data_IF_608146168519
#
_entry.id   IF_608146168519
#
_cell.length_a   1.000
_cell.length_b   1.000
_cell.length_c   1.000
_cell.angle_alpha   90.00
_cell.angle_beta   90.00
_cell.angle_gamma   90.00
#
_symmetry.space_group_name_H-M   'P 1'
#
loop_
_entity.id
_entity.type
_entity.pdbx_description
1 polymer ?
#
# COMPACT_ATOMS: atom_id res chain seq x y z
N UNK A 1 3.63 -20.19 -15.06
CA UNK A 1 2.97 -21.57 -14.21
C UNK A 1 2.72 -20.56 -13.03
N UNK A 2 1.27 -21.08 -12.25
CA UNK A 2 0.85 -20.55 -11.16
C UNK A 2 1.24 -21.21 -9.99
N UNK A 3 2.11 -20.32 -9.50
CA UNK A 3 2.96 -21.14 -7.74
C UNK A 3 1.91 -21.46 -6.87
N UNK A 4 1.22 -22.69 -6.97
CA UNK A 4 0.16 -22.99 -5.80
C UNK A 4 0.94 -23.18 -4.32
N UNK A 5 0.81 -22.18 -3.31
CA UNK A 5 1.00 -22.30 -2.07
C UNK A 5 0.29 -22.56 -1.06
N UNK A 6 -0.18 -24.30 -0.90
CA UNK A 6 -0.92 -24.36 0.23
C UNK A 6 -1.06 -23.95 1.89
N UNK A 7 -1.95 -24.13 1.94
CA UNK A 7 -2.39 -23.05 3.31
C UNK A 7 -1.37 -23.06 4.58
N UNK A 8 -1.24 -24.36 4.75
CA UNK A 8 0.14 -24.40 6.03
C UNK A 8 1.51 -24.25 5.28
N UNK A 9 1.92 -24.39 4.68
CA UNK A 9 3.15 -23.77 3.71
C UNK A 9 3.20 -22.00 3.75
N UNK A 10 1.95 -21.39 3.57
CA UNK A 10 1.81 -20.32 3.51
C UNK A 10 2.13 -19.79 4.94
N UNK A 11 1.32 -20.14 5.88
CA UNK A 11 1.54 -19.85 7.26
C UNK A 11 2.94 -19.91 7.76
N UNK A 12 3.96 -21.10 7.29
CA UNK A 12 5.34 -20.98 7.92
C UNK A 12 6.10 -19.88 6.61
N UNK A 13 5.44 -19.48 5.81
CA UNK A 13 6.39 -18.48 5.16
C UNK A 13 5.80 -17.40 5.82
N UNK A 14 4.74 -17.04 5.90
CA UNK A 14 4.64 -16.08 7.08
C UNK A 14 5.68 -15.65 8.21
N UNK A 15 5.66 -16.91 9.17
CA UNK A 15 6.43 -16.82 10.05
C UNK A 15 8.05 -16.57 10.22
N UNK A 16 8.35 -17.58 8.70
CA UNK A 16 9.85 -16.96 8.39
C UNK A 16 9.71 -15.97 8.22
N UNK A 17 9.14 -14.94 7.80
CA UNK A 17 9.82 -13.70 7.09
C UNK A 17 9.15 -12.49 8.13
N UNK A 18 8.15 -13.06 9.18
CA UNK A 18 7.87 -11.98 10.06
C UNK A 18 9.23 -12.20 11.26
N UNK A 19 9.80 -13.45 11.27
CA UNK A 19 11.01 -13.05 12.37
C UNK A 19 12.23 -12.57 11.35
N UNK A 20 12.41 -13.04 10.33
CA UNK A 20 13.42 -12.68 9.86
C UNK A 20 13.13 -10.57 9.34
N UNK A 21 12.25 -10.23 9.21
CA UNK A 21 12.02 -8.75 9.44
C UNK A 21 12.22 -8.16 11.14
N UNK A 22 11.43 -8.96 11.93
CA UNK A 22 11.72 -8.70 13.37
C UNK A 22 13.03 -8.57 13.69
N UNK A 23 14.29 -9.36 13.36
CA UNK A 23 15.32 -9.46 13.82
C UNK A 23 16.61 -8.10 13.32
N UNK A 24 15.71 -8.27 11.60
CA UNK A 24 16.63 -6.96 10.69
C UNK A 24 16.19 -5.82 11.27
N UNK A 25 14.63 -5.78 11.71
CA UNK A 25 14.12 -4.33 12.85
C UNK A 25 15.14 -3.76 13.75
N UNK A 26 15.44 -5.24 15.01
CA UNK A 26 15.50 -4.85 16.22
C UNK A 26 17.38 -5.15 16.08
N UNK A 27 18.04 -5.22 15.31
CA UNK A 27 19.79 -5.39 15.46
C UNK A 27 19.81 -4.09 13.92
N UNK A 28 18.98 -3.47 13.66
CA UNK A 28 18.88 -1.76 13.29
C UNK A 28 20.24 -2.22 11.63
N UNK A 29 19.70 -3.26 11.21
CA UNK A 29 20.56 -3.54 9.69
C UNK A 29 19.48 -3.12 8.79
N UNK A 30 20.52 -2.21 8.42
CA UNK A 30 19.44 -0.77 7.40
C UNK A 30 19.52 -1.46 6.50
N UNK A 31 19.92 -2.12 5.23
CA UNK A 31 19.58 -2.28 4.30
C UNK A 31 18.42 -3.74 4.25
N UNK A 32 18.89 -4.39 5.02
CA UNK A 32 17.59 -5.89 5.57
C UNK A 32 16.39 -5.16 6.46
N UNK A 33 16.71 -3.91 7.11
CA UNK A 33 15.45 -3.48 7.60
C UNK A 33 14.55 -2.80 6.33
N UNK A 34 15.36 -1.80 5.49
CA UNK A 34 14.39 -1.27 4.39
C UNK A 34 13.55 -2.46 3.97
N UNK A 35 14.41 -3.68 3.17
CA UNK A 35 13.55 -4.27 2.27
C UNK A 35 12.55 -5.10 2.84
N UNK A 36 12.62 -5.47 4.03
CA UNK A 36 11.99 -6.53 4.94
C UNK A 36 10.64 -6.05 5.41
N UNK A 37 11.13 -4.76 6.15
CA UNK A 37 10.18 -3.61 6.43
C UNK A 37 9.41 -3.38 5.53
N UNK A 38 9.64 -2.88 4.84
CA UNK A 38 8.77 -2.41 3.37
C UNK A 38 7.74 -3.81 2.61
N UNK A 39 8.29 -4.88 2.13
CA UNK A 39 7.59 -5.75 2.36
C UNK A 39 6.66 -6.69 3.22
N UNK A 40 6.81 -6.46 4.65
CA UNK A 40 6.57 -6.71 5.53
C UNK A 40 5.04 -5.41 5.67
N UNK A 41 5.35 -4.58 5.62
CA UNK A 41 4.34 -3.09 5.37
C UNK A 41 3.12 -3.34 4.41
N UNK A 42 3.73 -3.16 3.24
CA UNK A 42 3.19 -3.33 1.84
C UNK A 42 2.29 -4.27 1.59
N UNK A 43 2.83 -5.48 1.25
CA UNK A 43 2.84 -6.60 0.91
C UNK A 43 2.07 -7.60 1.77
N UNK A 44 2.49 -7.79 3.06
CA UNK A 44 2.25 -9.00 3.36
C UNK A 44 0.45 -8.91 4.41
N UNK A 45 0.07 -8.25 5.04
CA UNK A 45 -1.14 -8.01 5.39
C UNK A 45 -2.22 -7.78 4.23
N UNK A 46 -2.09 -6.82 3.49
CA UNK A 46 -2.91 -6.97 2.13
C UNK A 46 -2.90 -8.36 1.11
N UNK A 47 -2.14 -8.96 0.98
CA UNK A 47 -2.38 -9.91 0.55
C UNK A 47 -2.67 -11.18 1.24
N UNK A 48 -2.52 -11.37 2.83
CA UNK A 48 -3.40 -12.10 3.95
C UNK A 48 -4.82 -12.03 3.76
N UNK A 49 -5.50 -10.46 3.66
CA UNK A 49 -6.86 -9.93 3.95
C UNK A 49 -7.17 -10.22 2.06
N UNK A 50 -6.57 -10.15 1.14
CA UNK A 50 -7.32 -10.04 -0.20
C UNK A 50 -7.80 -11.91 -0.38
N UNK A 51 -7.13 -12.69 0.54
CA UNK A 51 -7.25 -14.25 0.45
C UNK A 51 -8.33 -14.41 1.61
N UNK A 52 -8.72 -13.61 2.64
CA UNK A 52 -9.77 -14.07 3.10
C UNK A 52 -11.07 -13.40 2.15
N UNK A 53 -10.83 -12.29 1.58
CA UNK A 53 -12.33 -11.74 0.82
C UNK A 53 -12.09 -13.00 -0.60
N UNK A 54 -11.51 -13.73 -0.93
CA UNK A 54 -11.36 -14.71 -1.70
C UNK A 54 -11.79 -13.97 -3.13
N UNK A 55 -10.67 -12.44 -3.02
CA UNK A 55 -11.41 -11.98 -5.37
C UNK A 55 -10.37 -13.09 -5.73
N UNK A 56 -10.30 -13.64 -6.53
CA UNK A 56 -9.84 -14.49 -7.53
C UNK A 56 -9.54 -13.56 -8.85
N UNK A 57 -10.26 -13.39 -9.17
CA UNK A 57 -10.21 -13.01 -11.02
C UNK A 57 -9.97 -11.61 -11.24
N UNK A 58 -9.01 -11.08 -10.08
CA UNK A 58 -8.37 -9.25 -10.43
C UNK A 58 -7.11 -9.81 -11.62
N UNK A 59 -7.13 -8.68 -12.46
CA UNK A 59 -5.79 -8.73 -13.25
C UNK A 59 -4.71 -7.84 -12.94
N UNK A 60 -3.73 -8.21 -13.46
CA UNK A 60 -2.64 -7.95 -11.91
C UNK A 60 -2.24 -6.90 -11.78
N UNK A 61 -2.75 -5.79 -12.48
CA UNK A 61 -2.53 -4.26 -11.84
C UNK A 61 -3.71 -4.14 -10.92
N UNK A 62 -4.70 -4.34 -10.98
CA UNK A 62 -5.68 -4.52 -9.58
C UNK A 62 -5.29 -5.19 -8.62
N UNK A 63 -4.98 -6.46 -8.42
CA UNK A 63 -4.58 -7.24 -7.76
C UNK A 63 -3.45 -6.50 -7.44
N UNK A 64 -2.73 -6.30 -7.75
CA UNK A 64 -1.16 -5.53 -7.09
C UNK A 64 -1.61 -4.13 -6.26
N UNK A 65 -1.99 -2.84 -6.80
CA UNK A 65 -3.19 -1.68 -6.53
C UNK A 65 -4.02 -2.24 -4.77
N UNK A 66 -4.98 -3.15 -5.19
CA UNK A 66 -5.41 -3.79 -3.84
C UNK A 66 -4.77 -4.37 -2.81
N UNK A 67 -3.76 -5.40 -3.08
CA UNK A 67 -2.89 -5.77 -2.20
C UNK A 67 -2.03 -5.06 -1.30
N UNK A 68 -1.71 -3.49 -2.12
CA UNK A 68 -1.19 -2.25 -1.69
C UNK A 68 -1.97 -1.96 -0.70
N UNK A 69 -3.23 -1.26 -1.17
CA UNK A 69 -3.79 -0.09 -0.66
C UNK A 69 -4.54 -1.46 0.68
N UNK A 70 -4.76 -1.99 0.98
CA UNK A 70 -5.52 -3.31 1.83
C UNK A 70 -4.07 -3.13 2.84
N UNK A 71 -2.95 -3.56 2.71
CA UNK A 71 -2.00 -3.53 3.28
C UNK A 71 -2.02 -2.23 4.58
N UNK A 72 -2.10 -0.65 2.94
CA UNK A 72 -2.22 0.41 3.83
C UNK A 72 -3.02 0.37 5.43
N UNK A 73 -4.33 0.08 4.66
CA UNK A 73 -5.81 0.11 5.55
C UNK A 73 -5.43 -1.08 6.84
N UNK A 74 -4.91 -1.74 6.57
CA UNK A 74 -4.90 -3.16 7.97
C UNK A 74 -3.56 -2.22 8.94
N UNK A 75 -2.79 -1.77 8.18
CA UNK A 75 -1.55 -0.89 9.30
C UNK A 75 -2.25 0.38 10.22
N UNK A 76 -2.99 0.98 9.11
CA UNK A 76 -3.61 2.29 9.39
C UNK A 76 -4.74 2.10 10.90
N UNK A 77 -5.48 1.12 10.22
CA UNK A 77 -6.48 0.67 11.36
C UNK A 77 -6.09 0.26 12.55
N UNK A 78 -5.01 -1.31 12.36
CA UNK A 78 -4.36 -1.89 13.26
C UNK A 78 -3.06 -0.19 14.43
N UNK A 79 -2.67 0.43 13.91
CA UNK A 79 -2.34 1.54 14.76
C UNK A 79 -3.15 2.67 15.16
N UNK A 80 -4.24 2.80 14.66
CA UNK A 80 -5.49 3.61 15.34
C UNK A 80 -5.85 2.38 16.53
N UNK A 81 -6.14 1.49 16.56
CA UNK A 81 -6.73 0.93 17.68
C UNK A 81 -5.45 0.71 18.72
N UNK A 82 -4.73 0.04 18.45
CA UNK A 82 -3.44 0.71 19.71
C UNK A 82 -3.56 2.23 20.40
N UNK A 83 -3.25 3.17 19.52
CA UNK A 83 -3.17 4.27 20.22
C UNK A 83 -4.43 4.58 20.95
N UNK A 84 -5.51 4.24 20.42
CA UNK A 84 -6.73 4.44 21.42
C UNK A 84 -6.49 3.43 22.28
N UNK A 85 -6.56 2.16 22.32
CA UNK A 85 -6.39 1.26 23.97
C UNK A 85 -5.24 1.18 24.85
N UNK A 86 -3.90 1.19 23.97
CA UNK A 86 -2.98 0.92 24.82
C UNK A 86 -2.94 2.37 25.67
N UNK A 87 -2.99 3.32 25.39
CA UNK A 87 -2.87 4.15 26.85
C UNK A 87 -3.95 3.94 27.88
N UNK A 88 -4.97 3.54 28.07
CA UNK A 88 -5.89 3.12 28.51
C UNK A 88 -5.12 1.82 29.14
N UNK A 89 -4.30 0.78 29.00
CA UNK A 89 -3.97 -0.28 29.80
C UNK A 89 -2.57 0.55 30.36
N UNK A 90 -2.09 1.69 30.13
CA UNK A 90 -1.19 2.29 30.79
C UNK A 90 0.12 2.08 30.04
N UNK A 91 0.50 1.95 28.62
CA UNK A 91 1.38 2.09 27.79
C UNK A 91 1.13 3.12 27.25
N UNK A 92 2.23 4.37 27.55
CA UNK A 92 2.23 5.37 27.69
C UNK A 92 3.22 5.71 26.48
N UNK A 93 3.22 5.06 25.48
CA UNK A 93 4.27 5.24 23.75
C UNK A 93 3.59 4.02 22.99
N UNK A 94 2.48 4.19 22.55
CA UNK A 94 1.61 3.11 21.63
C UNK A 94 2.32 2.89 20.17
N UNK A 95 3.30 4.01 19.99
CA UNK A 95 3.14 4.15 18.75
C UNK A 95 5.17 4.17 18.60
N UNK A 96 5.76 3.33 19.60
CA UNK A 96 7.26 3.12 19.99
C UNK A 96 7.19 2.46 19.16
N UNK A 97 8.35 1.84 18.19
CA UNK A 97 9.08 0.89 17.34
C UNK A 97 8.92 -0.71 17.71
N UNK A 98 8.82 -0.64 19.18
CA UNK A 98 8.84 -1.91 20.04
C UNK A 98 7.34 -2.37 20.01
N UNK A 99 6.75 -1.17 20.06
CA UNK A 99 4.95 -1.51 20.28
C UNK A 99 3.84 -1.75 19.46
N UNK A 100 4.60 -0.51 18.19
CA UNK A 100 4.45 -0.97 16.77
C UNK A 100 4.80 -2.37 16.16
N UNK A 101 6.00 -2.75 16.48
CA UNK A 101 6.02 -3.66 15.70
C UNK A 101 5.82 -4.94 16.11
N UNK A 102 5.05 -4.95 17.34
CA UNK A 102 4.57 -6.09 18.36
C UNK A 102 2.97 -6.05 17.77
N UNK A 103 2.29 -4.71 17.96
CA UNK A 103 0.74 -4.82 17.01
C UNK A 103 0.58 -5.38 15.59
N UNK A 104 1.80 -5.01 14.86
CA UNK A 104 1.75 -5.36 13.58
C UNK A 104 1.92 -6.82 13.06
N UNK A 105 2.74 -8.20 14.11
CA UNK A 105 2.96 -9.01 13.94
C UNK A 105 1.89 -9.57 14.75
N UNK A 106 0.98 -9.32 15.90
CA UNK A 106 -0.04 -9.79 15.81
C UNK A 106 -1.52 -9.55 15.04
N UNK A 107 -1.65 -8.45 14.13
CA UNK A 107 -2.59 -8.79 13.33
C UNK A 107 -1.61 -9.24 12.64
N UNK A 108 -0.79 -9.10 11.54
CA UNK A 108 -0.58 -10.10 10.68
C UNK A 108 -1.01 -11.89 11.24
N UNK A 109 -0.49 -12.50 12.51
CA UNK A 109 -0.79 -13.92 12.48
C UNK A 109 -1.91 -13.73 12.46
N UNK A 110 -2.62 -12.97 13.11
CA UNK A 110 -4.03 -12.89 13.35
C UNK A 110 -5.06 -12.78 11.73
N UNK A 111 -4.80 -12.13 11.12
CA UNK A 111 -5.15 -12.05 9.34
C UNK A 111 -4.60 -13.39 8.93
N UNK A 112 -3.55 -13.98 9.25
CA UNK A 112 -3.15 -14.92 8.58
C UNK A 112 -3.75 -16.42 9.34
N UNK A 113 -3.79 -16.58 10.37
CA UNK A 113 -5.09 -17.90 11.00
C UNK A 113 -6.17 -17.61 10.30
N UNK A 114 -6.91 -16.04 10.41
CA UNK A 114 -8.39 -16.05 9.72
C UNK A 114 -8.34 -16.96 7.92
N UNK A 115 -6.93 -16.58 7.35
CA UNK A 115 -6.65 -16.74 5.82
C UNK A 115 -6.62 -18.28 6.16
N UNK A 116 -5.40 -18.97 6.66
CA UNK A 116 -5.22 -20.31 7.03
C UNK A 116 -7.16 -21.29 6.91
N UNK A 117 -7.93 -20.58 7.75
CA UNK A 117 -8.99 -21.16 8.48
C UNK A 117 -10.43 -21.23 6.96
N UNK A 118 -10.41 -19.61 6.66
CA UNK A 118 -11.21 -19.55 5.74
C UNK A 118 -10.96 -19.70 4.38
N UNK A 119 -9.39 -19.18 3.90
CA UNK A 119 -9.57 -19.47 3.01
C UNK A 119 -8.17 -20.26 1.87
N UNK A 120 -9.50 -20.71 1.06
CA UNK A 120 -9.35 -22.21 -0.08
C UNK A 120 -8.66 -21.62 -1.27
N UNK A 121 -8.24 -20.08 -1.42
CA UNK A 121 -8.10 -19.75 -2.54
C UNK A 121 -6.44 -20.21 -3.13
N UNK A 122 -6.13 -20.28 -4.24
CA UNK A 122 -4.85 -20.40 -4.52
C UNK A 122 -4.08 -19.41 -4.91
N UNK A 123 -3.60 -18.72 -5.04
CA UNK A 123 -2.84 -17.31 -5.50
C UNK A 123 -1.88 -17.47 -6.72
N UNK A 124 -2.47 -17.07 -7.51
CA UNK A 124 -1.74 -16.87 -9.49
C UNK A 124 -2.00 -15.65 -9.55
N UNK A 125 -0.67 -15.37 -10.34
CA UNK A 125 -0.45 -14.07 -10.92
C UNK A 125 -0.30 -14.25 -12.15
N UNK A 126 -1.52 -13.36 -13.50
CA UNK A 126 -1.23 -13.80 -14.36
C UNK A 126 -0.22 -12.49 -14.85
N UNK A 127 1.06 -12.67 -15.74
CA UNK A 127 2.14 -11.20 -16.44
C UNK A 127 1.13 -10.96 -17.47
N UNK A 128 0.52 -11.62 -18.17
CA UNK A 128 0.24 -11.98 -19.61
C UNK A 128 -0.32 -10.86 -20.84
N UNK A 129 -0.82 -9.74 -20.11
CA UNK A 129 -1.73 -8.75 -20.81
C UNK A 129 -1.61 -7.18 -20.83
N UNK A 130 -0.13 -6.97 -20.69
CA UNK A 130 0.82 -5.34 -20.63
C UNK A 130 0.66 -4.77 -22.69
N UNK A 131 0.01 -4.46 -23.15
CA UNK A 131 -0.50 -4.17 -24.77
C UNK A 131 -0.22 -2.47 -24.17
N UNK A 132 1.25 -2.32 -25.01
CA UNK A 132 1.62 -0.77 -24.42
C UNK A 132 1.22 0.10 -26.67
N UNK A 133 0.22 0.68 -25.74
CA UNK A 133 -0.62 1.45 -27.28
C UNK A 133 -0.22 3.26 -26.85
N UNK A 134 -0.01 3.71 -28.00
CA UNK A 134 -0.31 5.50 -27.63
C UNK A 134 -0.95 6.23 -26.83
N UNK A 135 -1.78 5.43 -26.76
CA UNK A 135 -2.98 6.32 -25.94
C UNK A 135 -2.50 5.71 -24.48
N UNK A 136 -2.28 4.64 -24.34
CA UNK A 136 -1.69 4.51 -22.69
C UNK A 136 -0.30 5.29 -22.21
N UNK A 137 0.95 5.60 -23.07
CA UNK A 137 2.21 6.77 -22.94
C UNK A 137 0.98 7.57 -22.91
N UNK A 138 -0.09 8.28 -23.20
CA UNK A 138 -0.46 9.43 -22.58
C UNK A 138 -0.56 9.65 -21.24
N UNK A 139 -1.43 8.96 -21.19
CA UNK A 139 -2.04 8.38 -19.62
C UNK A 139 -0.97 8.70 -18.84
N UNK A 140 -0.09 8.01 -19.14
CA UNK A 140 1.31 7.66 -17.96
C UNK A 140 1.80 8.76 -18.05
N UNK A 141 2.25 9.34 -19.23
CA UNK A 141 2.70 10.54 -18.78
C UNK A 141 2.20 11.93 -18.20
N UNK A 142 0.81 11.82 -18.14
CA UNK A 142 -0.09 12.47 -17.38
C UNK A 142 -0.11 12.53 -15.90
N UNK A 143 -0.18 11.10 -15.44
CA UNK A 143 -0.16 10.69 -14.20
C UNK A 143 1.48 10.69 -13.30
N UNK A 144 3.02 10.43 -14.10
CA UNK A 144 3.73 11.07 -14.02
C UNK A 144 3.88 12.45 -13.56
N UNK A 145 3.43 13.93 -14.33
CA UNK A 145 3.39 15.26 -14.22
C UNK A 145 2.69 15.27 -12.90
N UNK A 146 1.46 14.43 -12.75
CA UNK A 146 0.30 14.84 -11.29
C UNK A 146 1.68 14.65 -10.49
N UNK A 147 2.07 13.28 -10.13
CA UNK A 147 2.35 12.93 -8.94
C UNK A 147 4.36 13.97 -9.05
N UNK A 148 4.93 14.30 -10.05
CA UNK A 148 6.02 15.31 -9.98
C UNK A 148 5.61 16.77 -9.40
N UNK A 149 4.13 17.05 -9.82
CA UNK A 149 4.09 18.40 -9.45
C UNK A 149 3.28 18.43 -7.65
N UNK A 150 2.94 17.40 -7.23
CA UNK A 150 2.56 16.62 -5.71
C UNK A 150 3.76 17.32 -4.72
N UNK A 151 4.67 16.58 -5.08
CA UNK A 151 6.58 16.67 -5.14
C UNK A 151 6.79 18.14 -4.91
N UNK A 152 6.88 18.78 -6.14
CA UNK A 152 7.06 20.63 -6.09
C UNK A 152 6.41 21.20 -5.00
N UNK A 153 5.17 21.12 -5.42
CA UNK A 153 4.25 21.63 -3.89
C UNK A 153 4.65 22.23 -3.32
N UNK A 154 4.82 20.69 -2.45
CA UNK A 154 5.16 20.08 -1.21
C UNK A 154 6.54 20.81 -1.02
N UNK A 155 7.59 20.79 -1.40
CA UNK A 155 8.88 21.12 -1.25
C UNK A 155 8.63 22.81 -0.75
N UNK A 156 8.01 23.56 -2.24
CA UNK A 156 8.28 25.09 -2.10
C UNK A 156 7.19 25.31 -1.07
N UNK A 157 6.41 24.59 -0.52
CA UNK A 157 5.60 24.93 0.78
C UNK A 157 6.00 24.79 1.69
N UNK A 158 7.20 23.83 2.05
CA UNK A 158 7.76 23.14 3.25
C UNK A 158 9.38 24.58 3.26
N UNK A 159 9.88 24.90 2.21
CA UNK A 159 11.50 25.47 2.04
C UNK A 159 10.85 26.96 1.93
N UNK A 160 9.78 27.46 1.31
CA UNK A 160 9.32 28.78 1.21
C UNK A 160 8.26 29.88 2.12
N UNK A 161 7.79 28.22 2.73
CA UNK A 161 6.08 28.93 3.43
C UNK A 161 5.28 29.70 2.44
N UNK A 162 5.37 29.03 1.07
CA UNK A 162 4.46 29.62 0.07
C UNK A 162 3.39 28.11 -0.49
N UNK A 163 2.62 28.84 -0.01
CA UNK A 163 1.28 27.36 -0.59
C UNK A 163 0.53 27.41 -1.67
N UNK A 164 0.87 28.47 -2.48
CA UNK A 164 0.11 28.54 -3.74
C UNK A 164 0.37 27.73 -4.91
N UNK A 165 1.56 26.83 -4.97
CA UNK A 165 1.68 25.76 -5.89
C UNK A 165 1.07 24.33 -5.47
N UNK A 166 0.88 24.40 -4.08
CA UNK A 166 0.00 23.02 -3.46
C UNK A 166 -1.40 23.65 -3.53
N UNK A 167 -2.02 24.31 -4.02
CA UNK A 167 -2.85 24.64 -4.00
C UNK A 167 -4.01 24.86 -5.07
N UNK A 168 -2.59 25.42 -6.32
CA UNK A 168 -3.24 25.06 -7.81
C UNK A 168 -3.14 23.11 -8.15
N UNK A 169 -1.75 22.38 -7.58
CA UNK A 169 -2.10 21.57 -7.35
C UNK A 169 -2.94 20.39 -7.07
N UNK A 170 -4.18 20.69 -5.80
CA UNK A 170 -5.11 20.25 -5.54
C UNK A 170 -6.19 20.73 -6.85
N UNK A 171 -6.14 21.61 -7.12
CA UNK A 171 -7.25 22.09 -7.93
C UNK A 171 -7.07 21.46 -9.34
N UNK A 172 -5.70 21.51 -10.37
CA UNK A 172 -5.41 20.18 -10.76
C UNK A 172 -5.95 18.84 -10.94
N UNK A 173 -5.82 18.06 -9.37
CA UNK A 173 -5.94 16.88 -8.99
C UNK A 173 -7.65 16.89 -9.46
N UNK A 174 -8.47 17.87 -8.46
CA UNK A 174 -9.89 17.76 -8.90
C UNK A 174 -10.32 17.73 -10.26
N UNK A 175 -9.64 18.41 -11.20
CA UNK A 175 -9.93 18.15 -12.59
C UNK A 175 -9.71 17.01 -13.32
N UNK A 176 -8.62 16.48 -12.74
CA UNK A 176 -8.23 14.82 -13.59
C UNK A 176 -9.26 14.07 -13.08
N UNK A 177 -9.52 14.36 -11.90
CA UNK A 177 -10.31 13.04 -11.35
C UNK A 177 -11.83 13.48 -11.92
N UNK A 178 -12.49 14.33 -12.14
CA UNK A 178 -13.58 14.45 -13.00
C UNK A 178 -13.40 13.59 -13.99
N UNK A 179 -12.35 14.34 -15.02
CA UNK A 179 -12.11 13.66 -16.10
C UNK A 179 -11.68 12.04 -16.52
N UNK A 180 -10.82 11.45 -15.46
CA UNK A 180 -11.03 10.37 -15.14
C UNK A 180 -12.19 9.41 -14.73
N UNK A 181 -13.47 10.01 -14.04
CA UNK A 181 -14.41 9.90 -13.30
C UNK A 181 -15.71 9.71 -15.38
N UNK A 182 -15.25 10.97 -16.14
CA UNK A 182 -16.22 10.48 -17.29
C UNK A 182 -15.77 9.91 -18.03
N UNK A 183 -14.84 8.82 -17.70
CA UNK A 183 -14.10 8.08 -19.16
C UNK A 183 -13.69 8.73 -20.08
N UNK A 184 -13.28 9.90 -20.44
CA UNK A 184 -12.53 10.96 -21.22
C UNK A 184 -11.14 10.39 -21.56
N UNK A 185 -10.74 10.42 -20.50
CA UNK A 185 -9.19 10.38 -20.65
C UNK A 185 -8.27 9.24 -20.33
N UNK A 186 -8.82 8.13 -19.57
CA UNK A 186 -8.34 6.81 -19.17
C UNK A 186 -8.89 5.88 -19.88
N UNK A 187 -8.62 4.56 -19.77
CA UNK A 187 -8.78 3.75 -20.64
C UNK A 187 -8.93 2.50 -19.64
N UNK A 188 -10.10 1.68 -19.20
CA UNK A 188 -10.64 0.78 -17.84
C UNK A 188 -9.44 -0.04 -17.43
N UNK A 189 -8.55 0.17 -18.14
CA UNK A 189 -6.91 -0.94 -17.60
C UNK A 189 -6.55 -0.56 -16.90
N UNK A 190 -6.14 0.92 -17.05
CA UNK A 190 -5.56 2.04 -16.21
C UNK A 190 -6.26 2.72 -15.14
N UNK A 191 -7.44 2.69 -14.81
CA UNK A 191 -8.35 3.36 -14.25
C UNK A 191 -7.50 2.70 -12.29
N UNK A 192 -6.90 1.49 -12.25
CA UNK A 192 -6.53 0.95 -10.77
C UNK A 192 -5.66 2.02 -10.76
N UNK A 193 -4.24 1.99 -11.49
CA UNK A 193 -3.26 2.81 -11.73
C UNK A 193 -3.17 4.32 -11.88
N UNK A 194 -4.18 4.47 -12.18
CA UNK A 194 -4.93 6.21 -11.74
C UNK A 194 -5.06 6.52 -10.73
N UNK A 195 -6.07 5.83 -9.82
CA UNK A 195 -6.59 5.84 -8.58
C UNK A 195 -5.49 5.74 -8.05
N UNK A 196 -4.56 4.87 -7.56
CA UNK A 196 -3.20 4.95 -6.93
C UNK A 196 -2.18 6.06 -7.05
N UNK A 197 -1.76 6.44 -7.65
CA UNK A 197 -0.99 7.99 -8.59
C UNK A 197 -1.91 9.27 -7.61
N UNK A 198 -3.28 8.72 -8.04
CA UNK A 198 -4.06 10.72 -6.94
C UNK A 198 -3.80 9.98 -5.62
N UNK A 199 -4.09 9.13 -5.02
CA UNK A 199 -3.79 8.68 -3.67
C UNK A 199 -2.60 8.93 -3.44
N UNK A 200 -1.70 8.64 -3.88
CA UNK A 200 0.20 8.07 -3.57
C UNK A 200 0.36 10.19 -3.75
N UNK A 201 -0.15 10.72 -4.65
CA UNK A 201 0.00 11.91 -4.97
C UNK A 201 -0.29 13.20 -3.72
N UNK A 202 -1.41 12.51 -3.50
CA UNK A 202 -2.23 13.50 -2.22
C UNK A 202 -0.90 13.22 -0.99
N UNK A 203 -0.80 11.89 -0.70
CA UNK A 203 -0.16 11.15 0.68
C UNK A 203 1.30 12.11 0.55
N UNK A 204 2.02 12.04 -0.49
CA UNK A 204 3.47 12.84 -0.83
C UNK A 204 3.14 14.22 -0.59
N UNK A 205 1.80 15.04 -0.75
CA UNK A 205 2.00 16.50 -0.80
C UNK A 205 1.42 16.58 0.92
N UNK A 206 0.62 15.66 1.43
CA UNK A 206 0.85 15.89 3.05
C UNK A 206 1.61 15.68 3.75
N UNK A 207 2.29 15.11 3.16
CA UNK A 207 3.75 14.35 4.05
C UNK A 207 5.08 14.77 4.19
N UNK A 208 5.09 15.91 2.91
CA UNK A 208 6.05 16.37 2.68
C UNK A 208 6.17 18.16 3.04
N UNK A 209 5.11 18.77 3.29
CA UNK A 209 4.54 20.26 3.61
C UNK A 209 4.56 19.92 4.98
#
# INVERSE_FOLDING_TARGET
MPFKIGGKNLLIYVILLLSIANISIILDIPLFRQIFGLILITIIPGSLFLKLIKLSDLDFSEKFILINGLSLSVIMWTGFIANLLYPIIGINDPLSTINLLSNINIAIIFIALLSYKFGDFTFSFNISSIHLDNSTLKTGLILVLILNLSILGALITRFFKNTTVSIIFLLILVIFIILVGCHKLVTHEYYPISIFTIGFSLLINRALV
#
